data_IF_210371284368
#
_entry.id   IF_210371284368
#
_cell.length_a   1.000
_cell.length_b   1.000
_cell.length_c   1.000
_cell.angle_alpha   90.00
_cell.angle_beta   90.00
_cell.angle_gamma   90.00
#
_symmetry.space_group_name_H-M   'P 1'
#
loop_
_entity.id
_entity.type
_entity.pdbx_description
1 polymer ?
#
# COMPACT_ATOMS: atom_id res chain seq x y z
N UNK A 1 -0.03 -7.50 -5.79
CA UNK A 1 -0.03 -6.18 -6.45
C UNK A 1 1.39 -5.05 -7.01
N UNK A 2 1.06 -4.53 -8.39
CA UNK A 2 2.20 -3.75 -8.47
C UNK A 2 1.97 -2.52 -8.15
N UNK A 3 3.25 -1.87 -7.99
CA UNK A 3 2.93 -0.63 -7.45
C UNK A 3 3.74 0.52 -7.98
N UNK A 4 3.13 1.46 -8.42
CA UNK A 4 4.15 2.72 -9.05
C UNK A 4 3.70 4.13 -8.77
N UNK A 5 4.06 4.84 -9.24
CA UNK A 5 3.83 6.28 -9.38
C UNK A 5 3.20 7.26 -10.18
N UNK A 6 2.87 8.26 -10.03
CA UNK A 6 2.65 8.96 -10.54
C UNK A 6 3.66 9.95 -11.16
N UNK A 7 3.98 10.58 -12.92
CA UNK A 7 5.27 10.53 -13.46
C UNK A 7 6.12 11.54 -12.76
N UNK A 8 7.20 11.70 -12.46
CA UNK A 8 8.57 12.17 -12.07
C UNK A 8 8.68 12.24 -10.71
N UNK A 9 8.25 11.01 -10.17
CA UNK A 9 8.17 10.98 -8.47
C UNK A 9 9.46 11.55 -7.59
N UNK A 10 9.17 12.10 -6.25
CA UNK A 10 10.47 12.37 -5.61
C UNK A 10 11.02 11.25 -5.59
N UNK A 11 12.47 10.83 -4.67
CA UNK A 11 13.13 10.36 -4.38
C UNK A 11 12.36 9.65 -3.04
N UNK A 12 11.63 10.33 -2.01
CA UNK A 12 11.07 10.07 -1.22
C UNK A 12 9.40 9.13 -1.56
N UNK A 13 9.00 9.72 -2.63
CA UNK A 13 7.96 8.44 -2.87
C UNK A 13 8.23 7.56 -3.82
N UNK A 14 9.48 7.18 -4.12
CA UNK A 14 10.35 5.97 -4.80
C UNK A 14 10.54 4.97 -3.51
N UNK A 15 11.30 5.59 -2.51
CA UNK A 15 11.23 4.59 -1.14
C UNK A 15 10.31 4.29 -0.91
N UNK A 16 9.11 5.00 -0.38
CA UNK A 16 7.59 5.07 0.05
C UNK A 16 7.13 3.26 -0.85
N UNK A 17 7.29 3.70 -2.18
CA UNK A 17 6.55 2.59 -2.87
C UNK A 17 7.68 1.64 -2.60
N UNK A 18 8.83 1.04 -2.71
CA UNK A 18 9.55 -0.02 -2.42
C UNK A 18 9.00 -0.65 -0.72
N UNK A 19 8.92 0.30 0.29
CA UNK A 19 9.07 -0.01 1.62
C UNK A 19 7.83 -0.91 1.20
N UNK A 20 6.90 0.02 1.08
CA UNK A 20 5.36 -0.70 0.73
C UNK A 20 5.27 -1.72 -0.08
N UNK A 21 5.74 -1.96 -1.10
CA UNK A 21 6.24 -3.49 -1.63
C UNK A 21 6.68 -4.70 -1.40
N UNK A 22 7.75 -4.25 0.03
CA UNK A 22 8.28 -5.13 0.73
C UNK A 22 7.41 -5.40 1.92
N UNK A 23 6.76 -4.72 2.28
CA UNK A 23 5.52 -4.73 3.79
C UNK A 23 4.04 -5.71 3.41
N UNK A 24 3.65 -5.46 2.03
CA UNK A 24 2.75 -6.06 1.60
C UNK A 24 2.96 -7.51 0.14
N UNK A 25 3.91 -8.04 0.39
CA UNK A 25 4.36 -8.71 -0.55
C UNK A 25 3.86 -8.78 -2.32
N UNK A 26 4.34 -7.43 -2.41
CA UNK A 26 4.24 -6.49 -4.31
C UNK A 26 4.85 -6.29 -4.42
N UNK A 27 5.33 -6.20 -5.71
CA UNK A 27 6.68 -5.56 -7.08
C UNK A 27 6.35 -4.24 -7.12
N UNK A 28 7.18 -3.57 -7.02
CA UNK A 28 7.08 -2.05 -7.39
C UNK A 28 8.30 -1.65 -8.53
N UNK A 29 7.25 -0.99 -9.35
CA UNK A 29 8.39 -0.64 -10.50
C UNK A 29 8.48 1.15 -10.63
N UNK A 30 9.08 1.69 -11.46
CA UNK A 30 9.78 2.75 -12.19
C UNK A 30 8.41 2.89 -12.82
N UNK A 31 7.88 4.01 -12.86
CA UNK A 31 6.73 5.08 -13.48
C UNK A 31 7.60 5.06 -14.72
N UNK A 32 8.52 5.83 -15.09
CA UNK A 32 9.13 6.55 -16.51
C UNK A 32 7.84 6.90 -17.20
N UNK A 33 8.22 6.58 -18.69
CA UNK A 33 7.01 7.47 -19.32
C UNK A 33 5.90 6.70 -19.42
N UNK A 34 5.79 5.30 -19.00
CA UNK A 34 4.39 4.83 -18.89
C UNK A 34 3.60 5.02 -18.87
N UNK A 35 2.14 5.52 -20.06
CA UNK A 35 0.70 5.74 -19.23
C UNK A 35 0.30 5.07 -18.64
N UNK A 36 -1.20 5.10 -18.59
CA UNK A 36 -1.88 4.14 -17.56
C UNK A 36 -1.91 2.25 -18.37
N UNK A 37 -2.37 2.87 -19.53
CA UNK A 37 -2.52 1.35 -19.95
C UNK A 37 -1.38 0.54 -20.25
N UNK A 38 -0.12 1.45 -20.40
CA UNK A 38 1.41 0.62 -20.72
C UNK A 38 1.59 -0.07 -19.27
N UNK A 39 0.96 0.69 -17.58
CA UNK A 39 1.39 0.09 -16.80
C UNK A 39 0.26 -1.06 -16.65
N UNK A 40 -1.26 -1.20 -16.44
CA UNK A 40 -2.11 -2.57 -16.62
C UNK A 40 -1.02 -3.30 -17.56
N UNK A 41 -1.00 -3.23 -18.70
CA UNK A 41 -0.18 -4.65 -19.59
C UNK A 41 1.43 -4.82 -18.93
N UNK A 42 1.90 -4.26 -17.81
CA UNK A 42 3.02 -4.54 -17.31
C UNK A 42 2.78 -5.28 -16.03
N UNK A 43 1.51 -5.05 -15.00
CA UNK A 43 0.62 -5.36 -14.03
C UNK A 43 0.35 -6.81 -14.87
N UNK A 44 -0.19 -7.45 -15.84
CA UNK A 44 -0.81 -8.52 -16.90
C UNK A 44 0.61 -9.38 -17.23
N UNK A 45 1.90 -9.01 -17.63
CA UNK A 45 2.68 -9.29 -18.09
C UNK A 45 3.53 -10.12 -16.68
N UNK A 46 3.46 -9.30 -15.72
CA UNK A 46 3.73 -10.11 -14.22
C UNK A 46 3.09 -10.99 -13.57
N UNK A 47 2.16 -11.17 -13.80
CA UNK A 47 0.52 -12.21 -13.37
C UNK A 47 0.06 -10.92 -11.71
N UNK A 48 -0.18 -9.67 -12.29
CA UNK A 48 -0.07 -8.78 -11.04
C UNK A 48 -1.96 -8.48 -10.93
N UNK A 49 -2.75 -9.11 -10.26
CA UNK A 49 -4.00 -8.87 -10.31
C UNK A 49 -4.76 -7.04 -9.91
N UNK A 50 -4.33 -6.67 -9.29
CA UNK A 50 -4.18 -5.25 -9.33
C UNK A 50 -2.62 -4.86 -9.19
N UNK A 51 -3.15 -3.08 -9.07
CA UNK A 51 -2.26 -1.78 -9.07
C UNK A 51 -2.46 -1.40 -8.34
N UNK A 52 -1.15 -0.60 -7.70
CA UNK A 52 -1.43 1.07 -7.04
C UNK A 52 -0.66 1.95 -7.64
N UNK A 53 -1.25 2.98 -7.47
CA UNK A 53 -0.59 4.35 -7.92
C UNK A 53 -0.41 5.43 -6.72
N UNK A 54 0.50 5.26 -6.54
CA UNK A 54 0.86 6.79 -5.29
C UNK A 54 0.98 8.33 -6.37
N UNK A 55 0.51 8.83 -5.84
CA UNK A 55 0.49 10.46 -5.99
C UNK A 55 1.35 11.37 -5.21
N UNK A 56 1.99 12.20 -5.43
CA UNK A 56 2.54 13.09 -4.52
C UNK A 56 2.08 14.54 -4.17
N UNK A 57 2.26 15.26 -3.02
CA UNK A 57 2.15 16.95 -3.12
C UNK A 57 3.24 17.31 -2.45
N UNK A 58 3.99 17.94 -3.08
CA UNK A 58 5.26 18.34 -2.85
C UNK A 58 6.11 17.71 -2.44
N UNK A 59 6.50 16.16 -2.78
CA UNK A 59 7.69 15.09 -3.14
C UNK A 59 7.05 14.36 -1.81
N UNK A 60 6.07 14.40 -1.51
CA UNK A 60 5.52 13.45 -0.15
C UNK A 60 4.36 12.65 -0.73
N UNK A 61 4.05 11.64 -0.74
CA UNK A 61 3.18 10.64 -0.67
C UNK A 61 1.93 10.94 0.34
N UNK A 62 1.17 11.01 -1.20
CA UNK A 62 -0.49 11.99 -0.77
C UNK A 62 -1.74 11.24 -0.69
N UNK A 63 -1.65 10.53 -1.85
CA UNK A 63 -2.91 9.62 -2.39
C UNK A 63 -2.50 7.91 -3.02
N UNK A 64 -3.40 7.14 -2.73
CA UNK A 64 -3.02 6.09 -3.37
C UNK A 64 -3.92 5.45 -3.90
N UNK A 65 -4.52 5.09 -5.59
CA UNK A 65 -5.57 4.55 -6.26
C UNK A 65 -5.22 3.27 -6.31
N UNK A 66 -6.15 2.56 -6.05
CA UNK A 66 -5.78 1.19 -5.98
C UNK A 66 -6.69 0.53 -7.36
N UNK A 67 -6.32 0.02 -7.92
CA UNK A 67 -6.99 -0.50 -9.34
C UNK A 67 -7.02 -1.80 -9.60
N UNK A 68 -7.88 -2.47 -10.44
CA UNK A 68 -7.72 -4.09 -10.43
C UNK A 68 -6.85 -3.44 -11.89
N UNK A 69 -6.54 -5.13 -12.57
CA UNK A 69 -5.82 -4.87 -13.83
C UNK A 69 -6.59 -4.43 -14.71
N UNK A 70 -7.26 -4.85 -14.86
CA UNK A 70 -8.78 -4.01 -16.06
C UNK A 70 -8.64 -2.63 -15.75
N UNK A 71 -8.05 -1.83 -14.72
CA UNK A 71 -8.54 -0.57 -15.15
C UNK A 71 -9.58 0.18 -13.95
N UNK A 72 -9.93 -0.99 -13.25
CA UNK A 72 -11.38 -0.63 -12.65
C UNK A 72 -10.73 0.19 -11.28
N UNK A 73 -11.31 1.23 -10.61
CA UNK A 73 -10.94 1.73 -9.43
C UNK A 73 -11.42 1.01 -8.39
N UNK A 74 -10.64 0.20 -7.08
CA UNK A 74 -11.24 -0.28 -6.69
C UNK A 74 -11.21 0.55 -5.13
N UNK A 75 -10.36 1.26 -5.11
CA UNK A 75 -10.08 2.33 -3.11
C UNK A 75 -9.33 3.48 -3.78
N UNK A 76 -9.79 4.46 -3.00
CA UNK A 76 -8.88 5.54 -2.97
C UNK A 76 -8.11 6.02 -2.28
N UNK A 77 -7.49 6.13 -0.92
CA UNK A 77 -6.81 6.42 -0.06
C UNK A 77 -5.83 8.22 -0.27
N UNK A 78 -6.53 8.84 0.84
CA UNK A 78 -5.64 10.24 1.13
C UNK A 78 -4.99 10.22 2.29
N UNK A 79 -3.54 10.01 2.44
CA UNK A 79 -2.64 9.52 3.00
C UNK A 79 -1.54 10.41 3.56
N UNK A 80 -1.33 10.06 4.97
CA UNK A 80 -0.03 11.08 5.07
C UNK A 80 0.89 9.37 5.83
N UNK A 81 2.65 9.36 5.58
CA UNK A 81 3.54 8.82 5.75
C UNK A 81 4.72 8.79 6.96
N UNK A 82 4.60 7.87 7.81
CA UNK A 82 5.65 8.25 8.00
C UNK A 82 7.21 6.90 8.20
N UNK A 83 8.15 7.49 7.74
CA UNK A 83 9.21 6.63 7.39
C UNK A 83 10.71 6.81 8.25
N UNK A 84 11.35 5.74 8.74
CA UNK A 84 12.72 6.26 9.08
C UNK A 84 13.59 6.13 7.71
N UNK A 85 14.71 6.17 8.26
CA UNK A 85 15.93 5.91 7.17
C UNK A 85 16.53 5.11 7.31
N UNK A 86 16.85 4.00 6.37
CA UNK A 86 17.27 3.08 6.78
C UNK A 86 16.91 1.50 7.62
N UNK A 87 15.82 1.87 7.84
CA UNK A 87 14.84 0.45 8.78
C UNK A 87 14.82 -0.57 8.00
N UNK A 88 15.69 -1.79 8.85
CA UNK A 88 15.51 -3.03 8.56
C UNK A 88 13.96 -3.71 8.63
N UNK A 89 13.31 -4.12 7.41
CA UNK A 89 12.16 -3.94 7.70
C UNK A 89 11.78 -5.78 8.41
N UNK A 90 12.68 -6.65 8.07
CA UNK A 90 12.42 -8.11 8.39
C UNK A 90 11.50 -8.98 8.41
N UNK A 91 10.85 -8.28 7.19
CA UNK A 91 9.49 -8.68 7.27
C UNK A 91 9.62 -10.55 5.87
N UNK A 92 8.89 -11.22 6.38
CA UNK A 92 8.73 -12.40 5.46
C UNK A 92 7.40 -12.39 4.62
N UNK A 93 7.47 -12.06 3.53
CA UNK A 93 6.34 -11.76 2.50
C UNK A 93 5.01 -12.39 2.18
N UNK A 94 5.79 -13.44 2.07
CA UNK A 94 4.94 -14.89 2.15
C UNK A 94 3.96 -15.17 3.33
N UNK A 95 4.19 -14.70 4.07
CA UNK A 95 3.56 -15.25 5.69
C UNK A 95 2.72 -14.34 5.98
N UNK A 96 2.81 -13.03 5.15
CA UNK A 96 1.78 -12.18 5.75
C UNK A 96 0.56 -12.05 6.72
N UNK A 97 -0.26 -11.50 7.08
CA UNK A 97 -1.32 -11.21 7.71
C UNK A 97 -1.75 -10.03 7.86
N UNK A 98 -3.31 -9.75 7.83
CA UNK A 98 -3.84 -8.59 8.25
C UNK A 98 -4.36 -9.00 9.59
N UNK A 99 -4.54 -8.18 10.47
CA UNK A 99 -5.33 -7.71 11.65
C UNK A 99 -5.91 -6.33 11.38
N UNK A 100 -7.46 -6.55 11.66
CA UNK A 100 -7.88 -5.24 11.49
C UNK A 100 -8.98 -5.02 12.45
N UNK A 101 -9.43 -3.90 13.14
CA UNK A 101 -10.33 -2.91 13.82
C UNK A 101 -10.88 -2.01 13.26
N UNK A 102 -10.64 -1.86 11.86
CA UNK A 102 -11.68 -1.16 10.62
C UNK A 102 -11.69 -1.59 9.78
N UNK A 103 -13.52 -1.99 9.60
CA UNK A 103 -14.05 -2.78 8.20
C UNK A 103 -14.03 -2.22 7.26
N UNK A 104 -14.04 -0.66 7.07
CA UNK A 104 -13.86 -0.48 5.90
C UNK A 104 -12.75 -0.27 5.40
N UNK A 105 -11.83 -0.57 5.61
CA UNK A 105 -10.37 -0.89 5.05
C UNK A 105 -10.39 -2.47 4.98
N UNK A 106 -11.40 -3.72 5.27
CA UNK A 106 -10.63 -4.55 5.01
C UNK A 106 -10.57 -5.10 3.90
N UNK A 107 -11.09 -4.59 3.06
CA UNK A 107 -11.11 -4.81 1.29
C UNK A 107 -9.51 -4.66 0.76
N UNK A 108 -8.86 -3.93 1.99
CA UNK A 108 -7.64 -4.14 1.78
C UNK A 108 -6.83 -6.03 1.44
N UNK A 109 -7.33 -6.73 2.40
CA UNK A 109 -7.00 -8.17 2.56
C UNK A 109 -7.07 -8.79 0.64
N UNK A 110 -8.36 -8.37 0.28
CA UNK A 110 -8.62 -8.77 -1.15
C UNK A 110 -7.77 -8.19 -2.54
N UNK A 111 -6.93 -7.15 -1.79
CA UNK A 111 -6.54 -6.37 -2.95
C UNK A 111 -5.02 -6.42 -2.66
N UNK A 112 -4.50 -6.88 -1.43
CA UNK A 112 -3.13 -7.19 -1.64
C UNK A 112 -2.98 -8.63 -1.34
N UNK A 113 -4.51 -9.22 -1.26
CA UNK A 113 -4.16 -11.09 -1.33
C UNK A 113 -3.47 -11.56 -0.11
N UNK A 114 -4.18 -10.99 0.64
CA UNK A 114 -3.22 -11.51 2.56
C UNK A 114 -4.14 -11.87 3.01
N UNK A 115 -4.45 -12.45 3.99
CA UNK A 115 -5.67 -12.89 4.45
C UNK A 115 -5.78 -11.82 5.63
N UNK A 116 -7.01 -11.91 6.29
CA UNK A 116 -7.80 -11.09 7.11
C UNK A 116 -7.75 -12.34 8.49
N UNK A 117 -6.98 -11.85 9.87
CA UNK A 117 -7.21 -12.89 11.26
C UNK A 117 -7.36 -12.05 12.09
N UNK A 118 -7.99 -12.91 13.01
CA UNK A 118 -8.23 -12.12 14.46
C UNK A 118 -7.21 -11.74 15.23
N UNK A 119 -5.96 -12.41 15.19
CA UNK A 119 -4.89 -12.72 15.94
C UNK A 119 -3.32 -12.49 15.00
N UNK A 120 -2.52 -11.90 15.43
CA UNK A 120 -1.10 -12.48 14.87
C UNK A 120 -0.17 -11.63 15.81
N UNK A 121 0.97 -12.35 16.62
CA UNK A 121 2.18 -12.01 17.04
C UNK A 121 3.06 -11.13 16.43
N UNK A 122 3.68 -11.51 15.28
CA UNK A 122 4.43 -11.05 14.51
C UNK A 122 4.33 -11.08 13.01
N UNK A 123 4.71 -10.73 11.98
CA UNK A 123 5.40 -10.56 10.83
C UNK A 123 3.43 -10.25 9.96
N UNK A 124 2.76 -9.50 10.64
CA UNK A 124 1.72 -8.51 9.97
C UNK A 124 1.60 -7.19 9.88
N UNK A 125 0.19 -7.32 9.10
CA UNK A 125 -0.39 -5.26 9.03
C UNK A 125 -1.19 -5.40 10.07
N UNK A 126 -0.91 -4.31 10.49
CA UNK A 126 -2.37 -4.01 11.38
C UNK A 126 -2.89 -2.76 11.47
N UNK A 127 -4.38 -2.72 11.00
CA UNK A 127 -5.32 -1.83 10.55
C UNK A 127 -5.86 -1.23 11.80
N UNK A 128 -6.21 -0.06 12.47
CA UNK A 128 -6.67 0.29 13.55
C UNK A 128 -7.21 1.53 13.31
N UNK A 129 -8.44 1.58 14.04
CA UNK A 129 -9.01 3.60 13.86
C UNK A 129 -8.39 4.52 15.05
N UNK A 130 -7.86 5.53 14.38
CA UNK A 130 -7.56 6.10 14.99
C UNK A 130 -7.98 7.92 15.00
N UNK A 131 -8.00 8.35 16.45
CA UNK A 131 -9.04 9.65 16.92
C UNK A 131 -8.25 11.05 15.88
N UNK A 132 -6.92 10.68 15.52
CA UNK A 132 -6.42 12.46 14.38
C UNK A 132 -6.86 11.86 13.22
N UNK A 133 -7.02 10.71 12.69
CA UNK A 133 -7.11 10.07 11.74
C UNK A 133 -8.23 9.20 11.31
N UNK A 134 -8.45 8.72 9.87
CA UNK A 134 -9.69 7.90 9.97
C UNK A 134 -9.27 6.10 10.56
N UNK A 135 -7.83 6.05 9.94
CA UNK A 135 -7.48 4.67 10.86
C UNK A 135 -5.66 5.05 10.26
N UNK A 136 -5.34 4.06 11.13
CA UNK A 136 -3.68 3.92 10.64
C UNK A 136 -3.35 2.54 10.37
N UNK A 137 -2.40 2.27 9.20
CA UNK A 137 -1.59 1.14 8.65
C UNK A 137 -0.17 0.74 9.32
N UNK A 138 -0.13 0.10 10.41
CA UNK A 138 1.41 -0.36 10.99
C UNK A 138 1.98 -1.59 10.45
N UNK A 139 2.74 -2.12 10.44
CA UNK A 139 3.51 -3.37 10.05
C UNK A 139 4.69 -4.10 11.35
N UNK A 140 4.27 -4.97 11.60
CA UNK A 140 5.21 -5.66 12.37
C UNK A 140 5.91 -6.69 11.73
N UNK A 141 7.09 -6.84 12.23
CA UNK A 141 8.12 -7.71 11.46
C UNK A 141 7.98 -8.98 11.81
N UNK A 142 8.68 -9.90 11.37
CA UNK A 142 8.59 -11.58 11.78
C UNK A 142 9.21 -11.38 13.27
N UNK A 143 10.02 -10.50 14.05
CA UNK A 143 10.23 -10.76 15.30
C UNK A 143 9.53 -10.32 16.26
N UNK A 144 8.50 -9.53 15.74
CA UNK A 144 7.23 -9.19 16.83
C UNK A 144 7.37 -7.41 17.03
N UNK A 145 8.30 -6.70 16.31
CA UNK A 145 8.54 -5.66 16.55
C UNK A 145 7.59 -4.70 15.19
N UNK A 146 7.34 -3.21 16.09
CA UNK A 146 6.21 -2.36 15.03
C UNK A 146 7.65 -1.88 14.62
N UNK A 147 7.45 -1.35 13.27
CA UNK A 147 8.37 -0.86 12.21
C UNK A 147 8.30 0.87 12.61
N UNK A 148 8.55 1.94 11.91
CA UNK A 148 8.51 3.31 12.16
C UNK A 148 8.19 3.31 11.00
N UNK A 149 7.93 2.74 9.70
CA UNK A 149 6.94 2.90 8.66
C UNK A 149 5.27 2.36 8.62
N UNK A 150 5.02 3.54 8.96
CA UNK A 150 3.45 3.68 9.08
C UNK A 150 2.89 4.83 8.14
N UNK A 151 1.19 4.26 7.97
CA UNK A 151 0.58 4.88 7.11
C UNK A 151 -0.46 5.60 7.78
N UNK A 152 -0.49 6.77 7.62
CA UNK A 152 -2.39 7.81 8.01
C UNK A 152 -2.89 7.69 7.18
N UNK A 153 -4.16 7.23 7.31
CA UNK A 153 -5.47 7.36 6.12
C UNK A 153 -5.87 8.79 6.48
N UNK A 154 -5.95 9.67 6.36
CA UNK A 154 -6.37 11.19 6.03
C UNK A 154 -8.11 10.76 5.44
N UNK A 155 -8.41 10.20 4.68
CA UNK A 155 -9.72 10.03 3.96
C UNK A 155 -10.17 8.93 3.25
N UNK A 156 -10.91 8.08 2.66
CA UNK A 156 -11.27 7.42 2.33
C UNK A 156 -12.33 8.41 1.28
N UNK A 157 -11.93 8.42 -0.41
CA UNK A 157 -12.84 8.68 -1.61
C UNK A 157 -13.34 7.41 -2.20
N UNK A 158 -14.46 7.95 -2.35
CA UNK A 158 -15.59 6.79 -3.02
C UNK A 158 -14.60 6.98 -4.32
N UNK A 159 -14.90 5.06 -4.98
CA UNK A 159 -14.89 4.91 -6.31
C UNK A 159 -15.76 5.91 -7.33
N UNK A 160 -15.32 6.23 -8.65
CA UNK A 160 -16.05 6.85 -9.34
C UNK A 160 -17.39 6.37 -10.12
N UNK A 161 -18.88 6.50 -9.94
CA UNK A 161 -19.60 5.77 -10.45
C UNK A 161 -19.49 5.88 -11.55
N UNK A 162 -20.13 5.38 -12.71
CA UNK A 162 -20.01 5.10 -13.92
C UNK A 162 -21.71 5.48 -14.40
#
# INVERSE_FOLDING_TARGET
MLISTSRKPSQKTRKFCKTLARTTDSTSVNRGKMNMRELLLKALELDEINLAIVNEIKGNPSKITFYSNKGEVLLVLLISVSMANNEKLNIAPSQLKIVSSFDELNILSDILDIDLVERAEDNFIIISQHKDFIAKINFVNKFGDKLDFQINVKKILEAPHD
#
